data_IF_757901200268
#
_entry.id   IF_757901200268
#
_cell.length_a   1.000
_cell.length_b   1.000
_cell.length_c   1.000
_cell.angle_alpha   90.00
_cell.angle_beta   90.00
_cell.angle_gamma   90.00
#
_symmetry.space_group_name_H-M   'P 1'
#
loop_
_entity.id
_entity.type
_entity.pdbx_description
1 polymer ?
#
# COMPACT_ATOMS: atom_id res chain seq x y z
N UNK A 1 -41.31 11.74 11.00
CA UNK A 1 -40.42 13.26 11.70
C UNK A 1 -39.43 12.77 12.08
N UNK A 2 -37.70 13.10 11.40
CA UNK A 2 -37.18 14.05 10.94
C UNK A 2 -36.13 14.27 12.45
N UNK A 3 -35.11 14.53 12.55
CA UNK A 3 -34.09 14.93 11.43
C UNK A 3 -32.79 14.54 11.97
N UNK A 4 -31.94 13.91 11.70
CA UNK A 4 -30.61 14.97 10.95
C UNK A 4 -29.46 15.64 11.68
N UNK A 5 -28.16 15.54 12.06
CA UNK A 5 -27.35 15.76 12.22
C UNK A 5 -25.89 15.26 12.68
N UNK A 6 -24.26 15.35 11.87
CA UNK A 6 -24.24 15.83 10.39
C UNK A 6 -22.36 15.49 9.98
N UNK A 7 -22.93 15.28 8.87
CA UNK A 7 -21.61 15.01 8.40
C UNK A 7 -20.37 16.02 7.77
N UNK A 8 -19.49 16.15 8.00
CA UNK A 8 -17.99 16.72 7.21
C UNK A 8 -16.71 15.65 8.03
N UNK A 9 -15.50 15.30 7.28
CA UNK A 9 -15.23 15.59 6.42
C UNK A 9 -14.73 14.77 5.29
N UNK A 10 -14.98 14.62 3.85
CA UNK A 10 -14.10 13.97 2.77
C UNK A 10 -14.50 14.57 1.54
N UNK A 11 -13.88 15.81 1.10
CA UNK A 11 -13.63 15.82 -0.10
C UNK A 11 -12.36 15.88 -0.68
N UNK A 12 -12.40 14.86 -1.67
CA UNK A 12 -11.57 14.29 -2.15
C UNK A 12 -11.99 13.40 -3.28
N UNK A 13 -11.95 13.75 -4.50
CA UNK A 13 -12.19 13.62 -5.86
C UNK A 13 -12.03 11.80 -5.86
N UNK A 14 -13.28 11.63 -6.64
CA UNK A 14 -13.47 9.55 -6.68
C UNK A 14 -13.67 9.86 -8.57
N UNK A 15 -12.11 10.08 -8.99
CA UNK A 15 -11.90 9.99 -10.54
C UNK A 15 -10.50 9.42 -10.80
N UNK A 16 -9.60 8.33 -9.69
CA UNK A 16 -8.74 7.65 -10.16
C UNK A 16 -9.00 6.53 -9.36
N UNK A 17 -9.07 5.67 -10.12
CA UNK A 17 -8.83 4.06 -9.64
C UNK A 17 -9.79 2.39 -10.36
N UNK A 18 -10.00 2.52 -11.46
CA UNK A 18 -9.89 1.37 -11.90
C UNK A 18 -9.05 0.71 -12.99
N UNK A 19 -7.66 0.13 -12.31
CA UNK A 19 -6.85 -0.07 -13.26
C UNK A 19 -7.30 -1.15 -13.99
N UNK A 20 -7.46 -1.28 -15.32
CA UNK A 20 -7.44 -2.26 -16.35
C UNK A 20 -6.69 -3.39 -16.03
N UNK A 21 -5.71 -3.41 -15.65
CA UNK A 21 -4.66 -4.64 -15.31
C UNK A 21 -5.74 -6.02 -14.58
N UNK A 22 -6.41 -5.40 -13.80
CA UNK A 22 -7.08 -6.37 -13.04
C UNK A 22 -8.10 -7.30 -13.47
N UNK A 23 -8.08 -7.13 -14.57
CA UNK A 23 -9.38 -8.25 -15.28
C UNK A 23 -9.02 -9.06 -15.57
N UNK A 24 -7.51 -9.34 -16.09
CA UNK A 24 -7.42 -10.34 -17.12
C UNK A 24 -6.80 -11.53 -15.98
N UNK A 25 -5.93 -11.71 -15.00
CA UNK A 25 -5.94 -12.59 -14.19
C UNK A 25 -6.66 -13.78 -13.85
N UNK A 26 -8.19 -13.32 -13.75
CA UNK A 26 -8.78 -14.13 -12.93
C UNK A 26 -9.44 -15.57 -13.96
N UNK A 27 -8.62 -15.59 -15.05
CA UNK A 27 -9.07 -17.10 -15.92
C UNK A 27 -8.57 -18.18 -15.98
N UNK A 28 -7.58 -18.41 -15.47
CA UNK A 28 -6.35 -18.86 -16.50
C UNK A 28 -6.38 -20.28 -14.95
N UNK A 29 -6.82 -20.44 -13.94
CA UNK A 29 -6.50 -21.34 -12.57
C UNK A 29 -7.88 -22.50 -12.42
N UNK A 30 -8.19 -23.26 -13.07
CA UNK A 30 -8.96 -24.50 -12.93
C UNK A 30 -8.73 -25.06 -14.04
N UNK A 31 -7.62 -26.32 -13.53
CA UNK A 31 -8.08 -27.66 -13.80
C UNK A 31 -6.25 -28.25 -13.44
N UNK A 32 -6.73 -29.53 -12.85
CA UNK A 32 -5.82 -30.12 -12.23
C UNK A 32 -5.74 -31.21 -10.78
N UNK A 33 -6.63 -32.79 -11.17
CA UNK A 33 -6.90 -33.26 -9.99
C UNK A 33 -6.07 -34.13 -9.46
N UNK A 34 -6.52 -34.87 -8.64
CA UNK A 34 -5.76 -36.03 -7.98
C UNK A 34 -5.11 -37.20 -8.67
N UNK A 35 -4.14 -38.23 -8.03
CA UNK A 35 -3.90 -38.90 -7.48
C UNK A 35 -2.86 -39.51 -6.30
N UNK A 36 -3.73 -40.57 -5.72
CA UNK A 36 -3.22 -40.97 -4.26
C UNK A 36 -2.21 -42.22 -4.14
N UNK A 37 -2.04 -42.64 -3.13
CA UNK A 37 -1.67 -43.88 -2.38
C UNK A 37 -0.25 -44.96 -2.84
N UNK A 38 0.56 -44.99 -1.29
CA UNK A 38 0.41 -46.05 -0.61
C UNK A 38 1.46 -45.61 0.81
N UNK A 39 1.40 -46.32 1.57
CA UNK A 39 1.75 -46.61 3.04
C UNK A 39 3.05 -47.87 2.95
N UNK A 40 4.03 -47.55 4.02
CA UNK A 40 5.15 -48.35 4.71
C UNK A 40 5.11 -48.23 6.55
N UNK A 41 5.00 -49.40 7.08
CA UNK A 41 5.19 -49.11 8.52
C UNK A 41 6.77 -49.92 8.95
N UNK A 42 6.97 -49.51 9.67
CA UNK A 42 8.58 -50.22 10.16
C UNK A 42 9.25 -49.50 11.87
N UNK A 43 8.78 -49.98 12.82
CA UNK A 43 9.48 -50.36 14.07
C UNK A 43 10.25 -48.82 14.68
N UNK A 44 9.04 -48.86 16.03
CA UNK A 44 10.05 -48.29 17.26
C UNK A 44 10.98 -48.78 17.97
N UNK A 45 11.59 -47.55 18.40
CA UNK A 45 13.00 -47.68 19.67
C UNK A 45 12.05 -46.91 20.94
N UNK A 46 12.26 -47.08 21.54
CA UNK A 46 11.72 -46.29 22.67
C UNK A 46 12.84 -45.48 23.40
N UNK A 47 13.02 -44.39 23.77
CA UNK A 47 14.10 -43.69 24.70
C UNK A 47 13.45 -42.49 25.80
N UNK A 48 13.79 -42.87 26.82
CA UNK A 48 12.93 -42.31 28.34
C UNK A 48 12.48 -40.67 27.65
N UNK A 49 10.72 -40.10 28.21
CA UNK A 49 10.08 -39.00 28.61
C UNK A 49 11.14 -38.48 29.82
N UNK A 50 11.93 -37.49 29.46
CA UNK A 50 12.11 -36.71 30.50
C UNK A 50 10.39 -35.42 29.92
N UNK A 51 9.93 -35.79 31.65
CA UNK A 51 8.84 -34.64 31.10
C UNK A 51 9.16 -33.03 31.47
N UNK A 52 9.29 -32.62 30.09
CA UNK A 52 9.33 -31.46 29.95
C UNK A 52 8.20 -30.64 30.77
N UNK A 53 8.34 -30.07 32.13
CA UNK A 53 7.25 -28.90 32.29
C UNK A 53 7.06 -27.96 31.29
N UNK A 54 5.35 -28.50 30.99
CA UNK A 54 4.88 -27.20 30.71
C UNK A 54 5.21 -25.56 31.61
N UNK A 55 6.00 -24.48 31.13
CA UNK A 55 6.19 -23.32 31.45
C UNK A 55 5.35 -23.09 30.30
N UNK A 56 4.14 -22.13 31.00
CA UNK A 56 3.80 -21.12 30.39
C UNK A 56 4.99 -20.01 30.05
N UNK A 57 5.43 -19.56 29.19
CA UNK A 57 6.13 -18.58 28.91
C UNK A 57 5.80 -17.63 29.69
N UNK A 58 6.80 -16.70 30.62
CA UNK A 58 6.23 -15.27 31.74
C UNK A 58 6.32 -14.32 30.70
N UNK A 59 5.72 -13.61 30.82
CA UNK A 59 5.90 -12.10 30.51
C UNK A 59 6.90 -11.86 30.98
N UNK A 60 7.41 -11.28 29.71
CA UNK A 60 8.64 -10.32 30.37
C UNK A 60 7.80 -8.90 30.71
N UNK A 61 8.73 -8.65 32.34
CA UNK A 61 8.65 -7.86 33.31
C UNK A 61 9.51 -6.88 33.27
N UNK A 62 9.62 -4.89 33.04
CA UNK A 62 10.49 -4.47 33.59
C UNK A 62 9.82 -3.61 34.55
N UNK A 63 10.78 -3.05 35.15
CA UNK A 63 10.53 -2.07 36.61
C UNK A 63 11.25 -0.72 35.83
N UNK A 64 10.86 0.05 36.24
CA UNK A 64 11.57 1.33 35.77
C UNK A 64 11.39 1.82 37.39
N UNK A 65 12.67 2.42 38.46
CA UNK A 65 12.89 2.31 39.68
C UNK A 65 13.33 4.30 39.15
N UNK A 66 12.77 5.75 39.88
CA UNK A 66 12.63 6.97 39.71
C UNK A 66 11.83 7.45 38.52
N UNK A 67 10.45 6.96 38.40
CA UNK A 67 9.46 6.90 36.98
C UNK A 67 9.88 8.65 37.10
N UNK A 68 9.37 9.41 38.06
CA UNK A 68 9.44 10.51 38.35
C UNK A 68 10.27 11.40 37.40
N UNK A 69 11.56 11.12 37.48
CA UNK A 69 12.60 11.78 37.11
C UNK A 69 12.55 11.32 34.98
N UNK A 70 12.44 10.37 35.05
CA UNK A 70 12.06 9.61 33.34
C UNK A 70 10.83 10.57 32.82
N UNK A 71 9.43 10.75 33.87
CA UNK A 71 8.44 11.76 33.54
C UNK A 71 9.24 13.20 33.00
N UNK A 72 10.29 13.56 33.92
CA UNK A 72 10.89 15.27 33.84
C UNK A 72 11.83 14.90 32.41
N UNK A 73 11.82 14.06 31.67
CA UNK A 73 12.99 13.73 30.36
C UNK A 73 12.36 14.12 29.39
N UNK A 74 10.55 14.46 29.32
CA UNK A 74 9.88 14.47 28.49
C UNK A 74 9.36 13.25 27.73
N UNK A 75 8.99 13.46 26.06
CA UNK A 75 8.11 12.51 25.14
C UNK A 75 8.89 11.54 24.55
N UNK A 76 10.20 11.25 25.11
CA UNK A 76 11.18 10.59 24.60
C UNK A 76 10.75 9.13 24.68
N UNK A 77 11.14 8.08 24.15
CA UNK A 77 10.76 6.49 24.61
C UNK A 77 12.31 5.90 24.94
N UNK A 78 11.85 5.07 26.14
CA UNK A 78 13.14 5.25 26.65
C UNK A 78 13.01 3.13 26.69
N UNK A 79 13.59 2.48 26.45
CA UNK A 79 14.19 1.09 26.18
C UNK A 79 14.40 0.34 27.11
N UNK A 80 13.87 -0.92 27.04
CA UNK A 80 14.17 -2.19 28.02
C UNK A 80 15.72 -2.36 27.58
N UNK A 81 16.14 -3.64 28.54
CA UNK A 81 17.22 -4.73 27.14
C UNK A 81 16.51 -5.70 26.87
N UNK A 82 16.96 -6.48 26.08
CA UNK A 82 16.31 -6.82 25.43
C UNK A 82 15.99 -8.46 25.62
N UNK A 83 15.04 -9.28 25.41
CA UNK A 83 14.84 -10.47 25.96
C UNK A 83 14.51 -11.52 24.80
N UNK A 84 14.76 -12.64 24.77
CA UNK A 84 13.81 -14.34 24.03
C UNK A 84 12.80 -14.12 24.65
N UNK A 85 11.50 -13.82 22.89
CA UNK A 85 10.29 -14.90 23.54
C UNK A 85 10.36 -15.70 21.93
N UNK A 86 9.71 -16.81 21.73
CA UNK A 86 9.29 -17.28 20.74
C UNK A 86 10.50 -17.48 19.22
N UNK A 87 12.08 -17.58 20.22
CA UNK A 87 12.68 -18.08 19.28
C UNK A 87 13.29 -16.25 18.70
N UNK A 88 13.08 -15.20 18.85
CA UNK A 88 13.41 -13.93 18.86
C UNK A 88 13.61 -13.17 19.64
N UNK A 89 14.21 -12.25 19.59
CA UNK A 89 15.02 -11.38 20.26
C UNK A 89 13.75 -10.15 19.73
N UNK A 90 13.55 -9.50 21.86
CA UNK A 90 12.55 -8.54 21.87
C UNK A 90 12.44 -6.91 22.75
N UNK A 91 12.51 -6.06 22.36
CA UNK A 91 12.62 -5.01 23.76
C UNK A 91 11.52 -4.36 23.71
N UNK A 92 11.08 -3.80 25.12
CA UNK A 92 9.93 -3.02 25.18
C UNK A 92 10.64 -1.42 25.21
N UNK A 93 9.81 -0.35 24.91
CA UNK A 93 9.71 0.56 24.82
C UNK A 93 8.47 1.26 25.14
N UNK A 94 8.66 2.40 26.28
CA UNK A 94 7.54 3.17 27.22
C UNK A 94 7.97 5.04 26.80
N UNK A 95 6.45 5.62 26.37
CA UNK A 95 6.78 6.65 26.19
C UNK A 95 5.57 7.39 27.34
N UNK A 96 6.12 7.84 28.18
CA UNK A 96 5.98 8.52 30.00
C UNK A 96 4.34 9.50 29.27
N UNK A 97 4.86 10.09 28.66
CA UNK A 97 4.63 11.64 27.66
C UNK A 97 3.96 11.83 26.62
N UNK A 98 3.08 10.46 26.07
CA UNK A 98 2.72 10.20 24.97
C UNK A 98 1.52 11.53 24.62
N UNK A 99 1.29 11.90 23.52
CA UNK A 99 -0.09 12.79 23.55
C UNK A 99 -0.70 12.73 22.10
N UNK A 100 -2.09 12.13 21.72
CA UNK A 100 -3.10 12.31 21.18
C UNK A 100 -2.88 13.90 20.33
N UNK A 101 -2.44 13.33 18.33
CA UNK A 101 -2.63 14.39 18.06
C UNK A 101 -3.84 15.23 17.76
N UNK A 102 -4.29 16.78 18.37
CA UNK A 102 -5.51 17.21 18.84
C UNK A 102 -5.72 17.37 20.36
N UNK A 103 -5.05 16.60 21.27
CA UNK A 103 -5.70 16.37 22.17
C UNK A 103 -4.03 17.48 23.34
N UNK A 104 -4.69 17.63 24.38
CA UNK A 104 -4.02 18.68 25.73
C UNK A 104 -3.76 17.19 26.83
N UNK A 105 -4.48 15.83 26.40
CA UNK A 105 -4.28 15.12 27.67
C UNK A 105 -2.65 14.13 27.39
N UNK A 106 -1.89 13.71 28.63
CA UNK A 106 -0.68 13.14 28.27
C UNK A 106 -1.42 11.55 28.76
N UNK A 107 -0.59 10.49 28.03
CA UNK A 107 -0.81 9.30 28.24
C UNK A 107 0.24 8.36 28.29
N UNK A 108 0.44 7.22 29.02
CA UNK A 108 1.70 6.26 28.85
C UNK A 108 1.25 5.57 28.10
N UNK A 109 2.44 4.88 26.54
CA UNK A 109 2.33 4.45 25.66
C UNK A 109 3.29 3.30 25.38
N UNK A 110 3.20 2.06 25.15
CA UNK A 110 4.15 0.91 25.34
C UNK A 110 4.24 0.67 23.54
N UNK A 111 5.23 -0.16 23.44
CA UNK A 111 5.48 -0.44 22.08
C UNK A 111 6.48 -2.01 22.20
N UNK A 112 6.35 -3.09 21.76
CA UNK A 112 7.19 -3.97 21.39
C UNK A 112 7.98 -3.95 20.31
N UNK A 113 9.12 -3.72 20.58
CA UNK A 113 10.54 -4.01 19.45
C UNK A 113 11.06 -4.79 18.86
N UNK A 114 11.15 -5.49 17.85
CA UNK A 114 11.92 -6.55 17.18
C UNK A 114 13.43 -6.36 17.37
N UNK A 115 14.07 -6.72 17.71
CA UNK A 115 15.70 -6.53 17.23
C UNK A 115 16.28 -7.04 15.94
N UNK A 116 16.66 -5.83 15.52
CA UNK A 116 16.85 -6.06 13.78
C UNK A 116 17.13 -6.82 13.23
N UNK A 117 18.65 -7.81 14.14
CA UNK A 117 19.53 -8.90 14.01
C UNK A 117 18.34 -10.13 13.54
N UNK A 118 17.26 -10.40 14.49
CA UNK A 118 16.35 -11.11 14.42
C UNK A 118 15.39 -11.78 12.85
N UNK A 119 15.65 -10.54 12.06
CA UNK A 119 15.01 -10.44 11.18
C UNK A 119 15.79 -10.31 9.79
N UNK A 120 14.92 -11.11 8.96
CA UNK A 120 15.51 -11.17 7.60
C UNK A 120 14.95 -10.25 6.36
N UNK A 121 15.78 -9.64 5.72
CA UNK A 121 14.95 -8.53 4.92
C UNK A 121 13.59 -9.36 4.16
N UNK A 122 13.51 -10.56 3.73
CA UNK A 122 12.42 -11.30 3.17
C UNK A 122 11.46 -12.10 3.81
N UNK A 123 11.26 -11.47 5.44
CA UNK A 123 10.86 -12.24 6.27
C UNK A 123 9.72 -11.29 7.00
N UNK A 124 8.64 -11.52 6.62
CA UNK A 124 7.83 -11.04 7.54
C UNK A 124 7.31 -12.01 9.04
N UNK A 125 7.50 -11.05 10.12
CA UNK A 125 6.88 -12.12 11.14
C UNK A 125 5.95 -11.23 11.78
N UNK A 126 4.81 -12.04 11.60
CA UNK A 126 3.27 -11.96 12.41
C UNK A 126 3.63 -11.98 13.68
N UNK A 127 3.38 -11.01 14.67
CA UNK A 127 3.41 -11.38 16.00
C UNK A 127 1.64 -11.21 16.49
N UNK A 128 1.34 -11.84 17.58
CA UNK A 128 0.50 -11.44 18.47
C UNK A 128 0.81 -11.30 19.85
N UNK A 129 0.89 -10.24 20.73
CA UNK A 129 1.91 -9.72 21.74
C UNK A 129 0.38 -9.16 22.46
N UNK A 130 0.34 -9.36 24.07
CA UNK A 130 0.28 -8.18 24.99
C UNK A 130 1.52 -7.29 25.57
N UNK A 131 0.89 -5.92 25.37
CA UNK A 131 1.74 -4.92 26.44
C UNK A 131 0.61 -4.88 27.68
N UNK A 132 1.97 -5.02 29.04
CA UNK A 132 0.95 -4.87 29.77
C UNK A 132 1.64 -3.42 31.04
N UNK A 133 0.51 -2.80 32.16
CA UNK A 133 1.06 -1.74 33.22
C UNK A 133 0.81 -2.64 34.27
N UNK A 134 1.41 -3.10 35.55
CA UNK A 134 1.15 -3.51 36.75
C UNK A 134 0.48 -3.02 37.46
N UNK A 135 -0.41 -2.99 38.14
CA UNK A 135 -1.05 -2.49 39.22
C UNK A 135 -0.08 -3.52 40.63
N UNK A 136 0.73 -2.80 41.01
CA UNK A 136 1.75 -3.84 42.05
C UNK A 136 0.77 -3.86 43.18
N UNK A 137 -0.49 -3.11 44.18
CA UNK A 137 -1.03 -2.95 44.80
C UNK A 137 -1.73 -4.24 45.40
N UNK A 138 -2.45 -4.37 43.79
CA UNK A 138 -3.50 -5.29 43.76
C UNK A 138 -3.17 -6.44 43.07
N UNK A 139 -1.70 -6.74 42.63
CA UNK A 139 -0.55 -7.68 42.05
C UNK A 139 -1.54 -8.40 40.44
N UNK A 140 -2.53 -6.80 40.22
CA UNK A 140 -2.85 -7.40 38.75
C UNK A 140 -2.04 -6.20 37.64
N UNK A 141 -2.64 -5.72 35.94
CA UNK A 141 -2.19 -4.89 35.24
C UNK A 141 -3.24 -4.91 33.99
N UNK A 142 -3.22 -3.33 33.93
CA UNK A 142 -3.38 -3.46 32.46
C UNK A 142 -2.91 -3.79 31.32
N UNK A 143 -3.83 -4.47 30.43
CA UNK A 143 -3.28 -5.11 29.25
C UNK A 143 -3.97 -4.54 27.61
N UNK A 144 -3.12 -4.34 26.90
CA UNK A 144 -3.91 -4.43 25.36
C UNK A 144 -2.95 -5.62 24.55
N UNK A 145 -3.91 -6.28 23.77
CA UNK A 145 -3.60 -7.30 22.90
C UNK A 145 -3.19 -6.82 21.26
N UNK A 146 -2.06 -7.26 20.76
CA UNK A 146 -2.07 -6.46 19.84
C UNK A 146 -1.63 -7.29 18.71
N UNK A 147 -1.94 -7.07 17.74
CA UNK A 147 -1.47 -8.29 16.45
C UNK A 147 -1.41 -7.41 15.11
N UNK A 148 -0.41 -8.01 14.94
CA UNK A 148 0.92 -6.71 13.98
C UNK A 148 1.38 -7.73 13.58
N UNK A 149 2.57 -7.01 12.02
CA UNK A 149 3.67 -7.30 11.34
C UNK A 149 5.11 -6.84 11.48
N UNK A 150 5.63 -7.50 11.53
CA UNK A 150 7.31 -6.94 11.91
C UNK A 150 8.09 -7.45 10.49
N UNK A 151 8.77 -6.15 10.06
CA UNK A 151 9.85 -6.61 8.88
C UNK A 151 11.18 -5.71 9.05
N UNK A 152 11.99 -6.21 8.10
CA UNK A 152 13.41 -5.63 8.11
C UNK A 152 13.59 -3.65 8.31
N UNK A 153 12.40 -3.27 7.50
CA UNK A 153 12.30 -1.59 7.89
C UNK A 153 11.44 -1.26 8.74
N UNK A 154 10.20 -2.10 9.26
CA UNK A 154 9.28 -1.96 10.70
C UNK A 154 9.33 -2.66 11.73
N UNK A 155 10.26 -2.60 12.61
CA UNK A 155 10.82 -3.44 13.80
C UNK A 155 9.48 -3.15 15.14
N UNK A 156 8.98 -1.84 14.63
CA UNK A 156 7.98 -1.39 16.25
C UNK A 156 6.88 -1.18 16.15
N UNK A 157 6.31 -2.39 17.22
CA UNK A 157 4.24 -2.17 17.31
C UNK A 157 4.34 -1.91 18.70
N UNK A 158 2.81 -1.50 18.78
CA UNK A 158 2.56 -1.67 20.04
C UNK A 158 1.32 -1.00 20.19
N UNK A 159 0.84 -0.16 21.47
CA UNK A 159 -0.50 0.22 21.64
C UNK A 159 -0.30 1.85 23.01
N UNK A 160 -0.37 2.77 21.70
CA UNK A 160 -0.88 4.11 22.19
C UNK A 160 -1.62 4.33 23.05
N UNK A 161 -1.42 5.36 24.01
CA UNK A 161 -2.11 6.19 24.67
C UNK A 161 -3.10 4.89 25.64
N UNK A 162 -2.07 4.26 26.44
CA UNK A 162 -2.56 2.73 26.96
C UNK A 162 -3.31 3.20 28.13
N UNK A 163 -2.86 4.07 29.42
CA UNK A 163 -3.24 4.85 30.33
C UNK A 163 -3.18 6.35 30.27
N UNK A 164 -3.83 7.01 30.52
CA UNK A 164 -3.93 8.81 31.36
C UNK A 164 -2.67 8.55 32.25
N UNK A 165 -1.75 9.44 31.91
CA UNK A 165 -0.50 9.81 33.10
C UNK A 165 -1.36 10.05 34.28
N UNK A 166 -1.95 11.18 34.88
CA UNK A 166 -2.98 10.99 35.58
C UNK A 166 -3.27 10.27 36.47
N UNK A 167 -4.09 9.18 35.24
CA UNK A 167 -4.61 7.86 36.27
C UNK A 167 -3.54 7.08 37.20
N UNK A 168 -1.94 6.98 35.67
CA UNK A 168 -0.91 6.27 36.58
C UNK A 168 -0.24 6.58 37.92
N UNK A 169 -0.44 8.24 38.01
CA UNK A 169 0.18 8.82 38.57
C UNK A 169 -0.57 8.62 40.17
N UNK A 170 -2.17 8.50 40.37
CA UNK A 170 -2.98 8.66 41.40
C UNK A 170 -1.98 7.34 42.25
N UNK A 171 -2.04 7.60 43.52
CA UNK A 171 -1.77 6.25 44.71
C UNK A 171 -2.66 5.47 44.87
N UNK A 172 -3.91 5.96 44.42
CA UNK A 172 -4.92 4.38 44.88
C UNK A 172 -4.78 3.47 43.68
N UNK A 173 -4.13 3.77 42.63
CA UNK A 173 -4.58 3.03 41.26
C UNK A 173 -3.64 2.44 41.32
N UNK A 174 -2.61 2.10 42.08
CA UNK A 174 -1.21 1.65 42.64
C UNK A 174 0.07 0.93 41.62
N UNK A 175 -0.11 1.64 40.02
CA UNK A 175 0.54 1.86 38.99
C UNK A 175 2.26 2.23 39.90
N UNK A 176 1.56 3.46 40.06
CA UNK A 176 3.16 4.20 40.59
C UNK A 176 3.27 3.93 42.33
N UNK A 177 4.53 2.98 42.54
CA UNK A 177 4.69 2.72 44.08
C UNK A 177 6.24 2.83 44.74
N UNK A 178 5.96 3.64 45.14
CA UNK A 178 7.46 4.16 45.67
C UNK A 178 8.59 4.72 44.56
N UNK A 179 8.53 5.93 43.82
CA UNK A 179 8.58 5.93 42.55
C UNK A 179 9.01 5.38 41.49
N UNK A 180 8.13 3.87 41.77
CA UNK A 180 8.98 2.76 40.47
C UNK A 180 7.16 2.55 39.63
N UNK A 181 7.20 2.42 38.76
CA UNK A 181 6.91 1.71 37.85
C UNK A 181 6.97 0.38 37.13
N UNK A 182 5.93 -0.40 36.97
CA UNK A 182 6.48 -1.93 36.47
C UNK A 182 5.92 -2.26 34.98
N UNK A 183 6.34 -2.46 33.60
CA UNK A 183 6.17 -2.74 32.93
C UNK A 183 5.80 -3.94 32.08
N UNK A 184 5.17 -4.91 31.14
CA UNK A 184 5.82 -5.51 30.89
C UNK A 184 5.29 -5.81 29.48
N UNK A 185 5.61 -7.08 28.40
CA UNK A 185 4.96 -7.64 27.26
C UNK A 185 5.54 -9.61 27.17
N UNK A 186 4.33 -9.89 27.29
CA UNK A 186 4.30 -10.67 26.56
C UNK A 186 3.87 -11.55 25.02
N UNK A 187 4.76 -12.38 24.26
CA UNK A 187 4.54 -12.65 22.80
C UNK A 187 3.79 -14.13 23.19
N UNK A 188 2.48 -13.97 22.55
CA UNK A 188 1.96 -15.28 22.87
C UNK A 188 1.60 -16.06 20.97
N UNK A 189 2.06 -15.27 20.11
CA UNK A 189 2.35 -16.11 19.29
C UNK A 189 3.23 -15.33 17.93
N UNK A 190 3.82 -16.28 17.15
CA UNK A 190 4.53 -15.37 16.18
C UNK A 190 4.70 -17.50 15.03
N UNK A 191 4.31 -16.20 13.86
CA UNK A 191 4.94 -16.76 12.69
C UNK A 191 5.34 -16.14 11.37
N UNK A 192 6.45 -17.01 11.18
CA UNK A 192 6.71 -15.92 10.10
C UNK A 192 6.45 -16.57 8.53
N UNK A 193 6.15 -15.81 7.92
CA UNK A 193 6.32 -15.49 6.79
C UNK A 193 6.94 -15.01 5.92
N UNK A 194 7.36 -16.18 4.80
CA UNK A 194 8.47 -15.66 3.42
C UNK A 194 7.67 -14.85 2.68
N UNK A 195 8.34 -13.62 2.59
CA UNK A 195 7.51 -12.14 1.62
C UNK A 195 7.71 -13.12 0.38
N UNK A 196 7.18 -13.49 -0.55
CA UNK A 196 7.24 -13.88 -1.85
C UNK A 196 7.18 -11.95 -2.44
N UNK A 197 7.72 -11.22 -1.95
CA UNK A 197 7.55 -9.80 -2.26
C UNK A 197 8.52 -9.60 -3.73
N UNK A 198 7.25 -9.46 -4.88
CA UNK A 198 8.03 -8.55 -6.14
C UNK A 198 8.67 -7.13 -5.83
N UNK A 199 9.83 -7.08 -6.06
CA UNK A 199 10.15 -5.53 -5.38
C UNK A 199 10.38 -4.94 -6.67
N UNK A 200 10.13 -3.51 -6.44
CA UNK A 200 10.61 -2.52 -7.99
C UNK A 200 11.32 -1.15 -7.58
N UNK A 201 11.78 -0.90 -8.60
CA UNK A 201 13.10 0.11 -8.67
C UNK A 201 12.78 0.44 -9.30
N UNK A 202 12.37 2.27 -9.17
CA UNK A 202 12.03 2.84 -10.09
C UNK A 202 13.09 3.97 -10.23
N UNK A 203 14.18 4.22 -11.50
CA UNK A 203 15.10 5.21 -12.13
C UNK A 203 14.33 6.32 -12.30
N UNK A 204 14.20 7.30 -11.54
CA UNK A 204 14.11 8.31 -12.40
C UNK A 204 14.66 9.17 -12.88
N UNK A 205 14.51 10.07 -14.43
CA UNK A 205 15.75 10.65 -14.50
C UNK A 205 14.96 12.18 -15.21
N UNK A 206 15.34 13.59 -14.74
CA UNK A 206 15.17 14.75 -15.35
C UNK A 206 15.30 13.93 -17.01
N UNK A 207 14.23 14.86 -17.76
CA UNK A 207 13.91 14.42 -18.77
C UNK A 207 14.96 16.08 -19.44
N UNK A 208 15.90 15.51 -20.49
CA UNK A 208 17.09 16.27 -21.40
C UNK A 208 16.11 16.42 -22.57
N UNK A 209 15.05 16.06 -22.64
CA UNK A 209 14.60 16.07 -24.33
C UNK A 209 13.00 16.62 -23.93
N UNK A 210 12.46 17.34 -25.14
CA UNK A 210 11.23 17.92 -25.45
C UNK A 210 10.27 16.76 -25.85
N UNK A 211 9.09 16.85 -25.35
CA UNK A 211 8.02 16.47 -25.29
C UNK A 211 8.10 15.87 -27.01
N UNK A 212 7.96 14.25 -27.51
CA UNK A 212 7.86 13.58 -28.60
C UNK A 212 6.31 14.09 -28.68
N UNK A 213 5.65 14.77 -29.96
CA UNK A 213 4.14 14.59 -30.16
C UNK A 213 3.87 14.18 -31.26
N UNK A 214 2.38 13.42 -31.33
CA UNK A 214 2.07 12.34 -32.05
C UNK A 214 0.41 12.97 -32.36
N UNK A 215 0.19 13.48 -33.90
CA UNK A 215 -1.00 13.40 -34.26
C UNK A 215 -1.46 12.48 -35.06
N UNK A 216 -2.93 12.18 -35.26
CA UNK A 216 -4.00 11.44 -35.30
C UNK A 216 -5.30 12.03 -35.86
N UNK A 217 -5.48 12.42 -37.40
CA UNK A 217 -6.25 12.87 -37.71
C UNK A 217 -7.21 12.11 -38.60
N UNK A 218 -8.75 11.45 -37.87
CA UNK A 218 -9.84 10.72 -38.24
C UNK A 218 -10.72 11.74 -39.08
N UNK A 219 -10.78 10.99 -40.87
CA UNK A 219 -11.60 12.10 -41.75
C UNK A 219 -12.42 12.09 -41.75
N UNK A 220 -12.93 10.49 -41.30
CA UNK A 220 -14.44 9.81 -41.20
C UNK A 220 -14.97 9.40 -40.27
N UNK A 221 -15.49 9.95 -39.07
CA UNK A 221 -15.25 9.47 -37.20
C UNK A 221 -16.14 8.24 -37.41
N UNK A 222 -17.29 8.41 -38.10
CA UNK A 222 -18.91 8.10 -38.81
C UNK A 222 -18.01 6.04 -39.18
N UNK A 223 -17.22 6.32 -39.78
CA UNK A 223 -16.70 4.83 -40.43
C UNK A 223 -15.74 4.24 -39.69
N UNK A 224 -15.46 4.50 -38.06
CA UNK A 224 -14.46 3.86 -37.65
C UNK A 224 -15.01 2.62 -37.07
N UNK A 225 -13.69 1.96 -37.47
CA UNK A 225 -14.28 0.09 -36.81
C UNK A 225 -14.76 0.12 -35.24
N UNK A 226 -15.68 -0.54 -35.07
CA UNK A 226 -15.95 -0.89 -33.42
C UNK A 226 -15.52 -2.58 -33.16
N UNK A 227 -15.14 -2.63 -31.81
CA UNK A 227 -15.29 -2.03 -30.79
C UNK A 227 -14.84 -0.42 -30.55
N UNK A 228 -13.50 -0.73 -31.27
CA UNK A 228 -12.41 0.01 -30.98
C UNK A 228 -11.53 0.43 -32.55
N UNK A 229 -10.78 1.56 -32.38
CA UNK A 229 -9.84 1.83 -34.25
C UNK A 229 -8.57 1.89 -33.33
N UNK A 230 -7.79 1.98 -34.12
CA UNK A 230 -6.12 2.13 -34.00
C UNK A 230 -5.78 2.97 -34.59
N UNK A 231 -4.61 3.98 -34.49
CA UNK A 231 -3.65 5.08 -34.92
C UNK A 231 -2.63 3.61 -35.80
N UNK A 232 -2.18 4.75 -36.61
CA UNK A 232 -0.69 3.65 -37.02
C UNK A 232 0.41 3.90 -35.77
N UNK A 233 1.15 3.00 -36.17
CA UNK A 233 2.38 2.87 -34.85
C UNK A 233 3.46 4.88 -35.12
N UNK A 234 3.95 4.88 -34.26
CA UNK A 234 4.62 5.93 -34.04
C UNK A 234 5.84 5.86 -32.85
N UNK A 235 7.29 6.23 -33.04
CA UNK A 235 7.63 6.15 -32.27
C UNK A 235 8.09 7.29 -31.49
N UNK A 236 8.33 7.24 -30.12
CA UNK A 236 8.14 8.52 -29.02
C UNK A 236 8.92 7.58 -27.98
N UNK A 237 10.10 8.40 -27.14
CA UNK A 237 10.29 7.89 -26.40
C UNK A 237 11.73 7.06 -26.39
N UNK A 238 11.93 6.62 -27.54
CA UNK A 238 12.73 5.19 -27.76
C UNK A 238 11.99 3.96 -27.85
N UNK A 239 10.52 3.85 -27.99
CA UNK A 239 9.55 3.22 -28.06
C UNK A 239 8.44 3.61 -29.01
N UNK A 240 8.06 2.43 -29.54
CA UNK A 240 6.81 2.53 -30.31
C UNK A 240 5.29 2.24 -29.94
N UNK A 241 4.27 2.94 -30.12
CA UNK A 241 3.11 3.42 -29.78
C UNK A 241 2.26 3.41 -30.98
N UNK A 242 0.89 3.31 -30.12
CA UNK A 242 -0.33 3.33 -31.10
C UNK A 242 -1.61 4.03 -30.33
N UNK A 243 -2.00 4.64 -30.61
CA UNK A 243 -3.20 5.41 -29.89
C UNK A 243 -4.61 4.08 -29.89
N UNK A 244 -5.41 3.86 -29.24
CA UNK A 244 -6.69 3.15 -29.15
C UNK A 244 -7.81 3.96 -28.65
N UNK A 245 -8.80 4.23 -29.98
CA UNK A 245 -9.97 5.28 -29.84
C UNK A 245 -11.22 4.05 -29.76
N UNK A 246 -11.94 4.21 -28.68
CA UNK A 246 -13.80 3.25 -28.46
C UNK A 246 -14.42 4.51 -28.90
N UNK A 247 -15.38 4.71 -29.94
CA UNK A 247 -15.65 5.56 -29.85
C UNK A 247 -17.56 5.76 -29.43
N UNK A 248 -17.59 4.62 -28.55
CA UNK A 248 -19.05 4.20 -28.28
C UNK A 248 -18.67 3.75 -26.55
N UNK A 249 -17.51 3.98 -26.63
CA UNK A 249 -16.91 3.79 -25.12
C UNK A 249 -16.51 2.28 -25.03
N UNK A 250 -15.77 2.40 -23.94
CA UNK A 250 -14.96 1.27 -23.15
C UNK A 250 -15.75 0.83 -21.76
N UNK A 251 -15.40 1.87 -20.66
CA UNK A 251 -16.01 2.02 -19.41
C UNK A 251 -17.45 2.19 -19.39
N UNK A 252 -17.98 2.95 -19.79
CA UNK A 252 -19.25 3.85 -20.02
C UNK A 252 -19.09 4.24 -21.11
N UNK A 253 -20.76 3.68 -21.92
CA UNK A 253 -21.11 3.58 -23.27
C UNK A 253 -21.31 5.10 -23.60
N UNK A 254 -21.24 5.70 -22.58
CA UNK A 254 -21.88 7.57 -22.81
C UNK A 254 -20.60 8.73 -23.10
N UNK A 255 -19.27 7.78 -23.25
CA UNK A 255 -17.87 8.37 -22.83
C UNK A 255 -17.42 7.91 -24.48
N UNK A 256 -16.30 8.93 -24.63
CA UNK A 256 -15.93 8.43 -26.16
C UNK A 256 -14.32 7.82 -24.93
N UNK A 257 -14.19 6.98 -25.03
CA UNK A 257 -12.43 6.33 -24.11
C UNK A 257 -11.06 6.03 -25.05
N UNK A 258 -9.89 6.60 -24.76
CA UNK A 258 -8.89 6.88 -25.48
C UNK A 258 -7.49 6.60 -24.97
N UNK A 259 -7.07 6.04 -25.20
CA UNK A 259 -5.58 5.21 -24.91
C UNK A 259 -4.58 5.17 -25.83
N UNK A 260 -3.27 4.83 -25.25
CA UNK A 260 -2.22 4.90 -25.87
C UNK A 260 -1.86 3.62 -24.94
N UNK A 261 -1.12 2.78 -26.36
CA UNK A 261 -0.52 1.37 -25.97
C UNK A 261 0.54 1.20 -26.42
N UNK A 262 1.57 0.84 -25.78
CA UNK A 262 3.10 0.28 -26.34
C UNK A 262 2.44 -0.52 -27.51
N UNK A 263 3.39 -0.66 -28.28
CA UNK A 263 3.54 -2.01 -29.43
C UNK A 263 4.11 -3.21 -28.84
N UNK A 264 3.73 -4.18 -29.54
CA UNK A 264 4.14 -5.18 -28.85
C UNK A 264 5.56 -5.66 -29.59
N UNK A 265 6.11 -5.08 -30.57
CA UNK A 265 7.73 -5.16 -30.80
C UNK A 265 8.35 -4.05 -30.10
N UNK A 266 7.96 -3.02 -29.24
CA UNK A 266 8.30 -2.10 -28.00
C UNK A 266 9.25 -3.22 -27.31
N UNK A 267 10.74 -3.46 -27.32
CA UNK A 267 11.59 -4.36 -26.59
C UNK A 267 11.52 -3.64 -24.82
N UNK A 268 10.39 -4.50 -24.16
CA UNK A 268 10.41 -4.18 -22.60
C UNK A 268 10.61 -5.31 -22.28
N UNK A 269 11.61 -5.65 -21.46
CA UNK A 269 12.17 -6.51 -20.75
C UNK A 269 10.52 -6.95 -19.53
N UNK A 270 10.32 -8.82 -19.17
CA UNK A 270 8.73 -9.11 -18.59
C UNK A 270 8.99 -7.96 -17.25
N UNK A 271 9.83 -8.20 -16.97
CA UNK A 271 10.55 -7.33 -15.52
C UNK A 271 11.04 -5.56 -15.23
N UNK A 272 10.97 -5.50 -16.32
CA UNK A 272 10.86 -4.16 -16.42
C UNK A 272 9.40 -3.00 -16.86
N UNK A 273 9.78 -1.90 -16.14
CA UNK A 273 8.71 -0.47 -16.85
C UNK A 273 9.42 0.59 -17.44
N UNK A 274 8.55 1.40 -18.21
CA UNK A 274 8.92 2.47 -18.58
C UNK A 274 8.19 3.69 -17.65
N UNK A 275 8.38 4.67 -17.04
CA UNK A 275 7.42 5.57 -16.61
C UNK A 275 7.75 7.13 -17.87
N UNK A 276 6.67 7.19 -18.26
CA UNK A 276 5.64 7.92 -19.00
C UNK A 276 5.05 9.11 -18.81
N UNK A 277 5.07 10.64 -18.88
CA UNK A 277 4.64 11.80 -18.97
C UNK A 277 3.36 11.43 -19.83
N UNK A 278 2.38 11.02 -19.94
CA UNK A 278 1.65 11.05 -21.14
C UNK A 278 0.38 12.64 -20.79
N UNK A 279 0.14 12.83 -21.87
CA UNK A 279 -0.87 14.03 -22.51
C UNK A 279 -1.66 13.24 -23.65
N UNK A 280 -3.16 13.15 -23.33
CA UNK A 280 -3.87 13.07 -24.74
C UNK A 280 -4.75 13.59 -24.83
N UNK A 281 -4.95 14.16 -25.98
CA UNK A 281 -5.63 14.98 -26.30
C UNK A 281 -6.80 15.07 -27.70
N UNK A 282 -7.81 15.96 -27.54
CA UNK A 282 -8.63 15.99 -28.95
C UNK A 282 -8.90 17.25 -29.34
N UNK A 283 -8.45 17.83 -30.23
CA UNK A 283 -8.44 19.23 -30.38
C UNK A 283 -10.07 19.91 -30.78
N UNK A 284 -10.21 21.02 -29.83
CA UNK A 284 -11.41 21.77 -30.51
C UNK A 284 -11.23 22.50 -32.03
N UNK A 285 -11.41 22.29 -33.44
CA UNK A 285 -10.88 22.62 -34.04
C UNK A 285 -11.66 24.09 -34.50
N UNK A 286 -12.16 24.59 -33.55
CA UNK A 286 -12.97 25.71 -33.74
C UNK A 286 -12.52 27.05 -32.88
N UNK A 287 -12.14 26.67 -31.63
CA UNK A 287 -12.29 28.17 -30.45
C UNK A 287 -10.89 27.59 -29.81
N UNK A 288 -10.11 26.63 -30.23
CA UNK A 288 -8.79 26.34 -29.14
C UNK A 288 -9.14 25.68 -27.63
N UNK A 289 -10.25 25.52 -27.53
CA UNK A 289 -10.59 25.24 -26.27
C UNK A 289 -10.23 23.52 -26.22
N UNK A 290 -9.05 23.03 -26.18
CA UNK A 290 -9.10 20.99 -26.73
C UNK A 290 -8.94 20.68 -25.28
N UNK A 291 -10.08 19.17 -25.50
CA UNK A 291 -9.80 18.44 -24.29
C UNK A 291 -8.85 17.69 -23.97
N UNK A 292 -7.91 17.55 -22.87
CA UNK A 292 -6.64 17.45 -22.41
C UNK A 292 -7.00 16.62 -21.21
N UNK A 293 -6.13 15.51 -21.16
CA UNK A 293 -5.76 14.48 -20.03
C UNK A 293 -4.30 14.57 -20.06
N UNK A 294 -3.50 14.58 -18.40
CA UNK A 294 -2.73 14.54 -18.42
C UNK A 294 -2.11 13.58 -17.04
N UNK A 295 -1.42 12.50 -17.17
CA UNK A 295 -0.59 11.23 -15.98
C UNK A 295 0.92 11.12 -16.22
N UNK A 296 1.27 10.69 -15.46
CA UNK A 296 2.57 10.05 -15.52
C UNK A 296 2.45 8.03 -14.60
N UNK A 297 2.59 8.08 -15.65
CA UNK A 297 2.26 6.15 -15.92
C UNK A 297 3.27 5.33 -16.09
N UNK A 298 3.53 4.17 -15.85
CA UNK A 298 4.39 2.97 -15.50
C UNK A 298 3.57 2.14 -16.98
N UNK A 299 4.59 1.88 -18.02
CA UNK A 299 3.96 1.07 -19.34
C UNK A 299 5.21 -0.44 -18.50
N UNK A 300 4.24 -1.24 -19.05
CA UNK A 300 4.72 -2.55 -18.17
C UNK A 300 4.42 -3.70 -19.28
N UNK A 301 6.13 -4.68 -19.69
CA UNK A 301 5.10 -5.92 -20.27
C UNK A 301 3.79 -6.79 -19.92
N UNK A 302 3.02 -6.35 -18.75
CA UNK A 302 1.90 -7.51 -18.48
C UNK A 302 0.89 -5.85 -18.98
N UNK A 303 0.93 -4.40 -18.41
CA UNK A 303 0.51 -3.42 -18.74
C UNK A 303 0.55 -2.70 -19.94
N UNK A 304 0.47 -2.31 -21.27
CA UNK A 304 1.11 -2.00 -22.42
C UNK A 304 0.03 -1.11 -22.80
N UNK A 305 -1.21 -0.88 -22.14
CA UNK A 305 -2.09 0.26 -22.37
C UNK A 305 -2.49 0.84 -21.54
N UNK A 306 -2.68 2.38 -21.01
CA UNK A 306 -3.23 3.44 -20.75
C UNK A 306 -3.49 4.31 -20.87
N UNK A 307 -5.02 5.31 -20.83
CA UNK A 307 -5.86 5.90 -21.08
C UNK A 307 -7.17 6.33 -19.67
N UNK A 308 -8.11 6.95 -20.39
CA UNK A 308 -8.99 7.39 -20.03
C UNK A 308 -10.43 6.89 -20.71
N UNK A 309 -11.02 5.81 -19.76
CA UNK A 309 -12.39 5.22 -20.38
C UNK A 309 -13.46 6.02 -20.36
N UNK A 310 -13.23 7.51 -19.23
CA UNK A 310 -14.31 8.52 -19.90
C UNK A 310 -13.88 9.61 -19.94
N UNK A 311 -12.45 9.82 -21.04
CA UNK A 311 -11.83 10.48 -21.96
C UNK A 311 -13.10 11.85 -22.38
N UNK A 312 -14.10 11.90 -22.76
CA UNK A 312 -14.92 12.98 -23.04
C UNK A 312 -16.33 12.09 -23.28
N UNK A 313 -17.55 13.18 -23.04
CA UNK A 313 -18.51 12.81 -22.99
C UNK A 313 -19.45 13.02 -24.35
N UNK A 314 -19.67 11.69 -25.22
CA UNK A 314 -20.21 11.32 -26.61
C UNK A 314 -21.32 12.44 -26.82
N UNK A 315 -22.07 13.26 -25.99
CA UNK A 315 -22.90 14.88 -25.99
C UNK A 315 -21.97 16.21 -25.74
N UNK A 316 -20.79 15.96 -25.11
CA UNK A 316 -20.17 17.16 -25.71
C UNK A 316 -19.14 17.22 -26.72
N UNK A 317 -18.72 15.93 -26.96
CA UNK A 317 -18.17 15.64 -28.21
C UNK A 317 -19.06 15.59 -29.69
N UNK A 318 -20.20 15.60 -29.73
CA UNK A 318 -20.82 15.87 -30.92
C UNK A 318 -21.38 16.93 -30.87
N UNK A 319 -21.16 18.01 -29.56
CA UNK A 319 -22.22 19.00 -29.76
C UNK A 319 -21.23 20.41 -30.72
N UNK A 320 -21.98 20.75 -31.72
CA UNK A 320 -21.23 21.35 -33.24
C UNK A 320 -20.47 23.04 -32.49
N UNK A 321 -21.17 22.75 -31.58
CA UNK A 321 -20.07 24.50 -30.95
C UNK A 321 -18.99 23.75 -29.81
N UNK A 322 -19.17 23.03 -29.19
CA UNK A 322 -18.04 22.52 -28.94
C UNK A 322 -16.32 21.97 -29.61
N UNK A 323 -16.93 22.11 -31.24
CA UNK A 323 -15.26 21.54 -32.17
C UNK A 323 -14.53 20.45 -32.50
N UNK A 324 -15.15 19.73 -31.47
CA UNK A 324 -14.12 18.25 -31.10
C UNK A 324 -14.15 17.57 -32.60
N UNK A 325 -15.55 17.37 -32.80
CA UNK A 325 -16.17 16.44 -33.78
C UNK A 325 -17.09 18.07 -34.99
N UNK A 326 -15.65 17.68 -36.27
CA UNK A 326 -16.08 18.98 -37.70
C UNK A 326 -16.33 18.56 -39.03
N UNK A 327 -17.38 18.31 -39.22
CA UNK A 327 -17.57 17.82 -40.55
C UNK A 327 -16.57 16.25 -40.95
N UNK A 328 -17.71 15.50 -39.63
CA UNK A 328 -16.98 14.03 -39.61
C UNK A 328 -15.45 14.06 -39.36
N UNK A 329 -14.96 15.04 -39.28
CA UNK A 329 -12.78 15.01 -38.94
C UNK A 329 -12.93 14.90 -37.01
N UNK A 330 -11.91 14.23 -37.24
CA UNK A 330 -11.45 14.83 -35.56
C UNK A 330 -9.65 14.85 -35.34
N UNK A 331 -9.14 15.43 -34.34
CA UNK A 331 -8.03 15.52 -34.60
C UNK A 331 -7.55 15.07 -32.86
N UNK A 332 -7.01 13.89 -33.09
CA UNK A 332 -6.47 13.56 -31.85
C UNK A 332 -4.53 13.51 -31.46
N UNK A 333 -4.40 14.31 -30.32
CA UNK A 333 -3.02 14.44 -30.07
C UNK A 333 -2.46 13.56 -28.91
N UNK A 334 -1.15 13.34 -29.13
CA UNK A 334 -0.39 12.80 -27.81
C UNK A 334 0.73 13.17 -27.84
N UNK A 335 0.89 13.58 -26.38
CA UNK A 335 2.62 13.66 -26.43
C UNK A 335 2.80 12.61 -25.72
N UNK A 336 4.41 12.38 -25.39
CA UNK A 336 4.85 11.42 -24.61
C UNK A 336 6.32 12.32 -24.03
N UNK A 337 6.89 11.94 -23.07
CA UNK A 337 8.26 12.03 -22.14
C UNK A 337 8.16 11.07 -21.60
N UNK A 338 9.41 10.40 -21.65
CA UNK A 338 10.03 9.43 -21.00
C UNK A 338 10.85 9.82 -20.31
N UNK A 339 9.95 9.61 -18.36
CA UNK A 339 10.79 10.37 -17.59
C UNK A 339 11.43 9.30 -16.40
N UNK A 340 11.84 8.33 -16.25
CA UNK A 340 12.38 6.71 -15.66
C UNK A 340 12.29 5.60 -16.81
N UNK A 341 12.91 4.37 -16.00
CA UNK A 341 12.44 3.54 -15.84
C UNK A 341 12.31 2.57 -14.50
N UNK A 342 11.94 1.16 -14.88
CA UNK A 342 12.25 0.50 -13.38
C UNK A 342 12.30 -0.77 -14.04
N UNK A 343 12.79 -2.13 -12.43
CA UNK A 343 12.93 -3.10 -12.95
C UNK A 343 12.36 -3.82 -11.53
N UNK A 344 11.90 -4.54 -11.81
CA UNK A 344 11.77 -5.22 -10.75
C UNK A 344 12.34 -6.49 -10.66
N UNK A 345 12.78 -6.89 -9.35
CA UNK A 345 13.58 -8.00 -9.08
C UNK A 345 12.95 -9.06 -7.76
#
# INVERSE_FOLDING_TARGET
>A
MRGLQALLLLLLTPDLLRDPCAMTAAMAERSGAEAGFRAGFGARMRRRTARSRRSGEKAFKWRIDGFSSLINLGNEWTNSSSFDAKGLKWYIRVNPMDTKSGDTKRHVSLKLELVRSSVQPNIVIEAVFKLLIYDQLRRKHVENIVTDHFHATSTASGSLFMIPLDTLKESSAGFLINDSCIFGAEVVKVRKVRQDTVSETLFVQKSKNASDVFSWEIEKFTELQKPYSTSKVFAAGGYNWYLKLHPEGDEATNYLSLYATLDKYSTLSPDSGVLVKLSLCIKDQNNDNHKRHTAQIQFTAKCTSWGWGRFISLEDFNDPFNGFLLKNKCTIEASFTVIGLSNRK
#
